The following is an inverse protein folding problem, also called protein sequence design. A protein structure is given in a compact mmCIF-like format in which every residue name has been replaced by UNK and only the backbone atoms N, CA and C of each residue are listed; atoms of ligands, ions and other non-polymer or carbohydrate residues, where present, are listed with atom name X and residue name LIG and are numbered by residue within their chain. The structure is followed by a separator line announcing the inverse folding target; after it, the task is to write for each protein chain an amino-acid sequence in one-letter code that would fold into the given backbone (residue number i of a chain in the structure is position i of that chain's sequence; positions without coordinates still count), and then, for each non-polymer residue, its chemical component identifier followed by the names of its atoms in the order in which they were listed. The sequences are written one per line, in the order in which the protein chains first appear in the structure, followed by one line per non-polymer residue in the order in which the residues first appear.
data_IF_828817716998
#
_entry.id   IF_828817716998
#
_cell.length_a   1.000
_cell.length_b   1.000
_cell.length_c   1.000
_cell.angle_alpha   90.00
_cell.angle_beta   90.00
_cell.angle_gamma   90.00
#
_symmetry.space_group_name_H-M   'P 1'
#
loop_
_entity.id
_entity.type
_entity.pdbx_description
1 polymer ?
#
# COMPACT_ATOMS: atom_id res chain seq x y z
N UNK A 1 -1.86 5.86 -20.88
CA UNK A 1 -1.08 7.08 -19.64
C UNK A 1 -1.01 5.42 -18.48
N UNK A 2 -0.20 5.23 -17.68
CA UNK A 2 -0.31 4.33 -16.64
C UNK A 2 -1.28 5.14 -15.13
N UNK A 3 -1.55 4.73 -14.86
CA UNK A 3 -2.99 5.46 -13.43
C UNK A 3 -1.33 4.87 -12.37
N UNK A 4 -0.90 5.85 -11.47
CA UNK A 4 -0.74 5.99 -10.32
C UNK A 4 -1.29 6.15 -9.12
N UNK A 5 -1.01 5.55 -8.14
CA UNK A 5 -1.72 5.48 -6.70
C UNK A 5 -0.50 5.51 -5.58
N UNK A 6 -1.43 6.59 -4.74
CA UNK A 6 -0.79 5.99 -3.72
C UNK A 6 -0.88 4.57 -2.32
N UNK A 7 0.47 3.99 -2.18
CA UNK A 7 -0.03 2.48 -1.15
C UNK A 7 0.39 3.37 0.18
N UNK A 8 -0.34 3.21 1.22
CA UNK A 8 -0.05 3.52 2.59
C UNK A 8 -0.07 2.03 3.13
N UNK A 9 0.46 1.79 4.10
CA UNK A 9 0.53 1.02 5.20
C UNK A 9 1.73 1.20 6.72
N UNK A 10 0.83 -0.08 7.33
CA UNK A 10 1.92 -0.07 8.58
C UNK A 10 2.15 -1.69 8.89
N UNK A 11 3.38 -1.67 8.87
CA UNK A 11 4.07 -3.22 9.04
C UNK A 11 4.21 -3.50 10.73
N UNK A 12 3.18 -4.63 11.00
CA UNK A 12 3.80 -4.77 12.36
C UNK A 12 3.19 -3.94 13.76
N UNK A 13 4.16 -4.38 14.71
CA UNK A 13 4.15 -3.60 15.41
C UNK A 13 4.88 -1.49 15.51
N UNK A 14 5.10 -1.29 14.36
CA UNK A 14 6.06 -0.13 13.74
C UNK A 14 4.85 0.95 13.81
N UNK A 15 4.43 1.42 15.27
CA UNK A 15 3.35 2.98 14.84
C UNK A 15 3.65 3.66 13.88
N UNK A 16 4.80 3.65 12.64
CA UNK A 16 4.89 4.65 11.59
C UNK A 16 4.35 4.33 10.37
N UNK A 17 3.26 4.86 9.61
CA UNK A 17 2.94 4.84 8.02
C UNK A 17 3.85 5.07 7.48
N UNK A 18 3.96 4.33 6.33
CA UNK A 18 4.67 4.47 4.91
C UNK A 18 3.91 4.58 3.64
N UNK A 19 4.34 5.36 3.17
CA UNK A 19 3.66 5.74 2.00
C UNK A 19 4.52 5.64 1.16
N UNK A 20 4.38 5.06 -0.68
CA UNK A 20 4.87 5.28 -1.62
C UNK A 20 4.12 5.07 -2.91
N UNK A 21 4.29 6.13 -3.73
CA UNK A 21 3.09 6.12 -5.36
C UNK A 21 4.13 5.42 -6.35
N UNK A 22 3.08 4.12 -6.51
CA UNK A 22 3.23 3.28 -7.32
C UNK A 22 2.18 2.80 -8.39
N UNK A 23 2.14 2.24 -9.63
CA UNK A 23 1.54 1.88 -10.74
C UNK A 23 -0.18 1.36 -9.51
N UNK A 24 -1.06 1.87 -10.13
CA UNK A 24 -2.49 0.66 -9.67
C UNK A 24 -2.52 -0.70 -9.41
N UNK A 25 -1.48 -1.64 -10.72
CA UNK A 25 -1.22 -2.70 -10.47
C UNK A 25 -0.63 -3.66 -9.40
N UNK A 26 0.81 -2.45 -9.25
CA UNK A 26 1.45 -3.03 -7.63
C UNK A 26 0.90 -2.86 -6.84
N UNK A 27 0.07 -1.42 -6.67
CA UNK A 27 -0.26 -0.62 -4.90
C UNK A 27 -1.96 -2.07 -4.90
N UNK A 28 -2.51 -2.34 -5.93
CA UNK A 28 -3.29 -3.41 -5.84
C UNK A 28 -3.04 -4.72 -5.06
N UNK A 29 -1.51 -5.25 -5.51
CA UNK A 29 -1.00 -6.17 -5.43
C UNK A 29 -0.72 -6.47 -4.28
N UNK A 30 0.24 -6.05 -3.56
CA UNK A 30 1.19 -5.46 -2.32
C UNK A 30 0.14 -4.67 -1.05
N UNK A 31 -0.94 -4.31 -1.89
CA UNK A 31 -2.12 -4.49 -0.60
C UNK A 31 -2.47 -5.48 0.04
N UNK A 32 -2.85 -6.14 -0.78
CA UNK A 32 -3.44 -7.74 -1.06
C UNK A 32 -2.62 -8.49 0.03
N UNK A 33 -1.07 -8.56 -0.84
CA UNK A 33 0.17 -9.28 0.38
C UNK A 33 0.15 -8.31 1.59
N UNK A 34 0.29 -7.39 2.00
CA UNK A 34 0.42 -6.82 3.01
C UNK A 34 -0.70 -7.22 3.92
N UNK A 35 -1.87 -7.10 4.12
CA UNK A 35 -3.06 -7.54 4.49
C UNK A 35 -3.08 -9.07 4.78
N UNK A 36 -2.49 -9.89 3.97
CA UNK A 36 -2.00 -11.58 4.32
C UNK A 36 -1.04 -11.38 5.46
N UNK A 37 -0.06 -10.45 5.43
CA UNK A 37 0.74 -10.71 6.64
C UNK A 37 0.20 -10.11 7.95
N UNK A 38 -1.16 -9.54 7.96
CA UNK A 38 -2.12 -9.14 9.07
C UNK A 38 -1.19 -7.42 8.96
N UNK A 39 -0.80 -7.03 8.52
CA UNK A 39 -0.48 -5.30 8.17
C UNK A 39 -1.74 -4.39 7.61
N UNK A 40 -1.86 -3.34 8.13
CA UNK A 40 -3.12 -2.28 8.01
C UNK A 40 -2.59 -1.91 6.58
N UNK A 41 -3.05 -2.19 5.48
CA UNK A 41 -2.40 -1.18 3.71
C UNK A 41 -3.90 -0.72 3.51
N UNK A 42 -3.47 0.32 2.81
CA UNK A 42 -4.93 1.10 1.86
C UNK A 42 -3.87 1.20 0.64
N UNK A 43 -5.33 1.61 -0.46
CA UNK A 43 -4.60 2.45 -1.58
C UNK A 43 -5.32 3.79 -2.07
N UNK A 44 -4.74 5.03 -1.67
CA UNK A 44 -5.44 6.19 -2.35
C UNK A 44 -5.13 6.62 -3.29
N UNK A 45 -6.13 7.60 -4.36
CA UNK A 45 -6.12 8.31 -5.55
C UNK A 45 -4.69 9.34 -5.37
N UNK A 46 -4.32 9.92 -6.16
CA UNK A 46 -4.01 10.65 -6.17
C UNK A 46 -4.19 12.13 -6.36
#
# INVERSE_FOLDING_TARGET
MMKMMKLRYQAGEYSMWVEVVVSIFVAEHLMKEYQSYGWVAETIEL
#
